data_IF_565586713059
#
_entry.id   IF_565586713059
#
_cell.length_a   1.000
_cell.length_b   1.000
_cell.length_c   1.000
_cell.angle_alpha   90.00
_cell.angle_beta   90.00
_cell.angle_gamma   90.00
#
_symmetry.space_group_name_H-M   'P 1'
#
loop_
_entity.id
_entity.type
_entity.pdbx_description
1 polymer ?
#
# COMPACT_ATOMS: atom_id res chain seq x y z
N UNK A 1 21.56 -5.49 -28.16
CA UNK A 1 21.61 -5.63 -26.83
C UNK A 1 20.49 -5.26 -26.11
N UNK A 2 19.77 -6.33 -24.89
CA UNK A 2 18.81 -6.39 -24.41
C UNK A 2 18.84 -4.85 -23.54
N UNK A 3 17.26 -4.38 -23.69
CA UNK A 3 17.20 -3.03 -22.61
C UNK A 3 17.11 -3.15 -20.87
N UNK A 4 18.05 -2.87 -20.17
CA UNK A 4 18.21 -2.66 -18.87
C UNK A 4 17.23 -2.49 -18.08
N UNK A 5 16.91 -2.89 -16.99
CA UNK A 5 15.69 -3.17 -16.12
C UNK A 5 15.62 -1.75 -16.08
N UNK A 6 14.91 -1.08 -15.72
CA UNK A 6 14.78 0.26 -14.59
C UNK A 6 14.95 -0.13 -13.32
N UNK A 7 15.61 1.14 -12.63
CA UNK A 7 16.09 0.82 -11.21
C UNK A 7 15.04 0.46 -10.15
N UNK A 8 14.94 -0.48 -8.83
CA UNK A 8 14.05 -0.47 -7.99
C UNK A 8 13.63 0.94 -7.26
N UNK A 9 12.38 1.31 -6.75
CA UNK A 9 12.00 2.68 -6.28
C UNK A 9 12.85 2.40 -5.11
N UNK A 10 12.70 3.80 -4.33
CA UNK A 10 13.42 3.96 -2.66
C UNK A 10 11.74 4.02 -2.19
N UNK A 11 11.68 3.24 -0.85
CA UNK A 11 9.83 3.84 -0.17
C UNK A 11 10.80 4.47 0.70
N UNK A 12 9.53 5.45 0.49
CA UNK A 12 9.62 6.99 1.50
C UNK A 12 8.93 6.30 3.07
N UNK A 13 7.60 5.82 2.83
CA UNK A 13 7.05 5.44 3.82
C UNK A 13 5.85 3.83 3.54
N UNK A 14 5.35 2.92 4.21
CA UNK A 14 6.33 3.29 5.45
C UNK A 14 7.89 2.42 5.44
N UNK A 15 8.67 2.51 6.32
CA UNK A 15 9.92 2.54 6.46
C UNK A 15 10.36 0.87 6.74
N UNK A 16 11.14 0.31 6.21
CA UNK A 16 11.74 -1.48 6.09
C UNK A 16 11.28 -1.69 7.79
N UNK A 17 10.40 -2.86 7.91
CA UNK A 17 10.45 -3.30 9.31
C UNK A 17 9.19 -2.04 10.25
N UNK A 18 8.90 -1.03 9.78
CA UNK A 18 7.95 -0.46 10.58
C UNK A 18 6.60 -0.62 10.64
N UNK A 19 6.23 -0.68 12.38
CA UNK A 19 5.15 -0.82 12.84
C UNK A 19 4.10 -0.05 12.94
N UNK A 20 2.96 -0.35 12.20
CA UNK A 20 1.73 0.61 11.85
C UNK A 20 0.62 -0.11 13.42
N UNK A 21 0.67 1.17 14.35
CA UNK A 21 -0.08 0.34 15.49
C UNK A 21 -1.04 1.29 15.97
N UNK A 22 -2.43 1.17 16.33
CA UNK A 22 -2.68 1.64 17.02
C UNK A 22 -2.94 3.36 16.96
N UNK A 23 -2.16 3.71 17.39
CA UNK A 23 -1.65 5.44 17.58
C UNK A 23 -1.63 5.85 15.57
N UNK A 24 -1.14 5.46 15.24
CA UNK A 24 -0.79 5.59 13.71
C UNK A 24 -2.55 5.66 13.30
N UNK A 25 -3.18 4.91 13.76
CA UNK A 25 -4.00 4.65 12.99
C UNK A 25 -5.69 5.76 13.42
N UNK A 26 -5.39 6.42 14.95
CA UNK A 26 -6.07 6.95 15.67
C UNK A 26 -6.15 8.16 14.65
N UNK A 27 -4.68 8.72 13.81
CA UNK A 27 -4.96 9.91 13.23
C UNK A 27 -5.18 9.97 12.11
N UNK A 28 -4.68 8.58 11.47
CA UNK A 28 -4.84 8.43 10.12
C UNK A 28 -5.84 7.17 9.64
N UNK A 29 -6.96 7.42 8.38
CA UNK A 29 -7.67 6.66 8.40
C UNK A 29 -7.44 5.66 6.84
N UNK A 30 -5.86 5.94 6.60
CA UNK A 30 -5.18 5.11 5.43
C UNK A 30 -3.99 5.07 5.70
N UNK A 31 -3.21 3.90 4.84
CA UNK A 31 -1.58 4.04 4.63
C UNK A 31 -1.21 4.10 3.39
N UNK A 32 -0.56 5.84 3.46
CA UNK A 32 -0.18 6.00 2.21
C UNK A 32 1.43 6.08 1.83
N UNK A 33 1.17 5.01 1.19
CA UNK A 33 2.50 4.09 0.85
C UNK A 33 3.14 4.86 -0.39
N UNK A 34 4.46 5.69 -0.06
CA UNK A 34 5.22 6.86 -0.91
C UNK A 34 6.54 6.09 -1.20
N UNK A 35 6.93 6.45 -2.53
CA UNK A 35 8.34 6.01 -3.08
C UNK A 35 8.95 7.33 -3.66
N UNK A 36 10.15 7.34 -3.81
CA UNK A 36 11.16 8.62 -4.67
C UNK A 36 10.99 7.89 -6.50
N UNK A 37 10.56 8.74 -7.07
CA UNK A 37 9.74 9.07 -8.69
C UNK A 37 11.51 7.96 -9.40
N UNK A 38 10.74 7.09 -10.30
CA UNK A 38 12.30 6.29 -11.09
C UNK A 38 12.47 7.19 -11.80
N UNK A 39 13.75 7.75 -12.76
CA UNK A 39 13.71 8.40 -13.96
C UNK A 39 13.24 7.46 -15.42
N UNK A 40 12.38 7.91 -16.23
CA UNK A 40 11.93 7.42 -17.58
C UNK A 40 10.71 6.68 -16.86
N UNK A 41 10.36 6.50 -15.47
CA UNK A 41 8.89 5.31 -15.05
C UNK A 41 7.84 6.55 -16.04
N UNK A 42 6.79 5.54 -16.28
CA UNK A 42 5.76 6.09 -16.98
C UNK A 42 4.64 5.65 -15.78
N UNK A 43 4.66 4.43 -15.58
CA UNK A 43 3.77 3.92 -14.82
C UNK A 43 4.79 3.48 -12.91
N UNK A 44 3.85 3.25 -12.60
CA UNK A 44 4.64 1.69 -11.20
C UNK A 44 3.04 0.66 -11.38
N UNK A 45 3.76 -0.43 -10.69
CA UNK A 45 2.70 -1.58 -10.76
C UNK A 45 2.80 -1.40 -8.83
N UNK A 46 1.60 -1.41 -8.16
CA UNK A 46 1.94 -1.35 -6.52
C UNK A 46 0.93 -3.32 -6.36
N UNK A 47 1.68 -3.87 -5.25
CA UNK A 47 0.97 -4.62 -5.11
C UNK A 47 1.04 -4.60 -3.48
N UNK A 48 0.17 -4.70 -2.49
CA UNK A 48 -0.28 -4.97 -1.18
C UNK A 48 -0.29 -6.74 -1.26
N UNK A 49 0.40 -7.16 -0.10
CA UNK A 49 0.25 -8.65 0.03
C UNK A 49 0.16 -8.83 1.74
N UNK A 50 -0.46 -10.17 2.39
CA UNK A 50 -0.36 -10.64 3.82
C UNK A 50 0.97 -11.46 3.70
N UNK A 51 0.96 -11.44 4.82
CA UNK A 51 2.21 -12.94 4.96
C UNK A 51 2.60 -14.22 4.72
N UNK A 52 0.72 -14.99 4.25
CA UNK A 52 1.12 -15.49 3.23
C UNK A 52 1.02 -15.63 1.51
N UNK A 53 1.70 -14.02 1.26
CA UNK A 53 1.71 -13.69 -0.07
C UNK A 53 0.46 -13.51 -0.95
N UNK A 54 -0.64 -14.05 -0.29
CA UNK A 54 -1.94 -13.48 -1.14
C UNK A 54 -2.26 -11.88 -1.36
N UNK A 55 -2.86 -11.73 -2.51
CA UNK A 55 -2.92 -10.05 -2.64
C UNK A 55 -3.80 -9.40 -1.89
N UNK A 56 -3.84 -8.24 -1.56
CA UNK A 56 -5.16 -8.08 -0.81
C UNK A 56 -5.50 -6.16 -1.66
N UNK A 57 -4.50 -6.01 -1.90
CA UNK A 57 -5.08 -4.79 -3.32
C UNK A 57 -3.83 -5.04 -3.98
N UNK A 58 -4.18 -4.09 -5.25
CA UNK A 58 -3.29 -3.37 -6.43
C UNK A 58 -3.80 -2.70 -7.23
N UNK A 59 -2.67 -1.41 -7.84
CA UNK A 59 -2.99 -0.75 -8.05
C UNK A 59 -1.75 -0.42 -9.57
N UNK A 60 -2.09 0.51 -10.45
CA UNK A 60 -1.11 0.69 -11.69
C UNK A 60 -1.67 2.50 -11.30
N UNK A 61 -0.20 3.02 -11.70
CA UNK A 61 -0.37 4.31 -11.02
C UNK A 61 0.88 5.05 -12.49
N UNK A 62 0.19 6.25 -12.80
CA UNK A 62 0.99 6.69 -13.87
C UNK A 62 1.98 7.94 -13.08
N UNK A 63 3.19 7.94 -14.06
CA UNK A 63 3.92 8.80 -13.03
C UNK A 63 4.26 10.22 -13.56
N UNK A 64 3.14 11.05 -14.36
CA UNK A 64 2.72 11.92 -14.21
C UNK A 64 2.35 12.89 -13.68
N UNK A 65 1.77 12.66 -12.34
CA UNK A 65 1.76 13.47 -11.54
C UNK A 65 2.53 14.39 -10.71
N UNK A 66 2.44 15.41 -10.87
CA UNK A 66 3.69 16.64 -10.48
C UNK A 66 3.88 16.49 -8.74
N UNK A 67 3.48 15.60 -8.24
CA UNK A 67 3.81 15.58 -6.86
C UNK A 67 4.80 13.72 -6.77
N UNK A 68 5.37 13.50 -5.52
CA UNK A 68 5.60 12.22 -5.26
C UNK A 68 4.70 10.94 -5.84
N UNK A 69 4.96 9.91 -6.38
CA UNK A 69 4.25 8.97 -6.49
C UNK A 69 3.59 8.63 -4.90
N UNK A 70 2.26 8.24 -4.86
CA UNK A 70 1.18 7.77 -3.21
C UNK A 70 0.50 6.81 -4.12
N UNK A 71 0.72 5.70 -3.05
CA UNK A 71 -1.15 5.08 -3.26
C UNK A 71 -1.35 4.84 -2.10
N UNK A 72 -2.95 5.30 -1.50
CA UNK A 72 -3.35 5.39 -0.52
C UNK A 72 -4.44 4.22 0.08
N UNK A 73 -4.19 3.08 0.76
CA UNK A 73 -5.20 2.06 0.88
C UNK A 73 -5.39 2.74 2.23
N UNK A 74 -7.08 2.52 1.53
CA UNK A 74 -8.10 2.93 2.86
C UNK A 74 -8.89 1.88 3.68
N UNK A 75 -9.26 0.87 3.11
CA UNK A 75 -9.83 -0.53 3.52
C UNK A 75 -9.02 -0.71 5.23
N UNK A 76 -8.66 -0.09 5.80
CA UNK A 76 -7.67 -0.80 7.21
C UNK A 76 -8.40 -1.91 7.96
N UNK A 77 -10.15 -1.80 7.82
CA UNK A 77 -11.11 -3.28 8.59
C UNK A 77 -10.29 -4.60 7.21
N UNK A 78 -9.60 -4.69 6.41
CA UNK A 78 -9.27 -5.59 5.72
C UNK A 78 -7.80 -5.95 6.19
N UNK A 79 -7.35 -5.22 7.03
CA UNK A 79 -5.82 -5.52 7.70
C UNK A 79 -5.89 -6.39 8.96
N UNK A 80 -5.74 -7.20 9.41
CA UNK A 80 -5.24 -8.16 10.30
C UNK A 80 -4.35 -7.56 11.16
N UNK A 81 -3.92 -8.02 11.89
CA UNK A 81 -2.66 -7.78 12.56
C UNK A 81 -1.45 -8.87 12.53
N UNK A 82 -0.29 -8.42 12.12
CA UNK A 82 0.78 -9.32 11.51
C UNK A 82 1.32 -8.33 10.66
N UNK A 83 2.38 -9.06 9.82
CA UNK A 83 3.44 -8.93 8.49
C UNK A 83 2.56 -8.85 7.03
N UNK A 84 3.02 -7.37 6.49
CA UNK A 84 2.40 -7.30 5.35
C UNK A 84 3.72 -7.18 4.27
N UNK A 85 3.45 -6.91 3.20
CA UNK A 85 4.55 -6.68 2.64
C UNK A 85 3.96 -5.95 0.92
N UNK A 86 4.58 -4.49 0.99
CA UNK A 86 4.32 -3.97 -0.37
C UNK A 86 5.41 -4.19 -1.58
N UNK A 87 4.95 -4.07 -2.34
CA UNK A 87 5.78 -4.63 -3.54
C UNK A 87 5.24 -3.37 -4.90
N UNK A 88 7.04 -2.61 -5.42
CA UNK A 88 6.21 -1.42 -6.66
C UNK A 88 7.42 -2.00 -7.78
N UNK A 89 6.68 -2.09 -8.58
CA UNK A 89 7.52 -2.09 -10.11
C UNK A 89 7.33 -0.67 -11.06
N UNK A 90 8.26 0.15 -11.33
CA UNK A 90 8.50 1.17 -12.23
C UNK A 90 8.37 0.25 -13.52
N UNK A 91 7.56 1.00 -14.34
CA UNK A 91 7.65 0.68 -15.84
C UNK A 91 7.75 1.73 -16.81
N UNK A 92 8.57 1.61 -18.09
CA UNK A 92 8.49 2.79 -19.21
C UNK A 92 7.33 1.96 -19.88
N UNK A 93 5.93 2.56 -20.19
CA UNK A 93 5.16 2.38 -21.35
C UNK A 93 5.20 2.85 -22.48
N UNK A 94 4.60 2.36 -23.91
CA UNK A 94 3.91 3.23 -24.84
C UNK A 94 2.87 3.91 -24.93
N UNK A 95 2.72 4.81 -25.44
CA UNK A 95 1.82 5.46 -25.27
C UNK A 95 0.07 4.80 -25.77
N UNK A 96 0.35 3.36 -26.66
CA UNK A 96 -0.48 2.75 -26.15
C UNK A 96 -1.04 1.63 -25.13
N UNK A 97 -0.09 1.97 -23.97
CA UNK A 97 -0.10 1.08 -22.79
C UNK A 97 0.71 0.10 -22.93
N UNK A 98 1.06 -0.41 -23.85
CA UNK A 98 2.17 -1.44 -23.73
C UNK A 98 3.36 -1.21 -22.73
N UNK A 99 4.02 -2.35 -22.22
CA UNK A 99 5.27 -2.16 -21.39
C UNK A 99 6.38 -2.55 -22.25
N UNK A 100 7.27 -1.41 -22.71
CA UNK A 100 8.66 -1.12 -23.44
C UNK A 100 9.58 -1.52 -22.54
N UNK A 101 9.95 -1.14 -20.81
CA UNK A 101 10.74 -1.14 -20.62
C UNK A 101 10.17 -1.91 -19.12
N UNK A 102 10.72 -3.13 -17.69
CA UNK A 102 10.09 -2.73 -17.32
C UNK A 102 11.26 -2.98 -15.59
N UNK A 103 10.81 -2.81 -14.42
CA UNK A 103 11.61 -2.53 -13.48
C UNK A 103 11.64 -3.11 -12.63
N UNK A 104 13.38 -3.52 -11.78
CA UNK A 104 13.41 -4.14 -10.70
C UNK A 104 12.25 -3.88 -9.75
N UNK A 105 11.96 -5.00 -9.01
CA UNK A 105 10.90 -4.93 -8.23
C UNK A 105 11.67 -3.98 -6.50
N UNK A 106 11.10 -3.30 -6.32
CA UNK A 106 11.23 -3.09 -4.72
C UNK A 106 10.22 -3.65 -4.11
N UNK A 107 10.97 -4.47 -3.04
CA UNK A 107 9.96 -4.93 -1.77
C UNK A 107 10.41 -4.36 -0.38
N UNK A 108 9.04 -3.86 0.26
CA UNK A 108 8.79 -3.75 1.70
C UNK A 108 8.34 -4.12 2.76
N UNK A 109 8.52 -5.02 3.96
CA UNK A 109 7.89 -5.28 4.66
C UNK A 109 7.18 -4.25 5.54
N UNK A 110 6.27 -4.63 6.56
CA UNK A 110 6.06 -3.54 7.49
C UNK A 110 4.62 -4.66 8.70
N UNK A 111 4.88 -3.96 9.72
CA UNK A 111 4.00 -5.11 10.57
C UNK A 111 2.54 -3.88 11.02
N UNK A 112 1.76 -4.50 11.13
CA UNK A 112 0.17 -3.88 11.66
C UNK A 112 0.31 -4.45 13.11
N UNK A 113 0.01 -3.80 13.97
CA UNK A 113 -0.44 -3.96 15.46
C UNK A 113 -1.23 -3.16 15.61
N UNK A 114 -2.60 -3.48 14.97
CA UNK A 114 -3.52 -3.02 15.87
C UNK A 114 -4.03 -3.99 16.59
N UNK A 115 -4.06 -3.69 18.50
CA UNK A 115 -5.14 -4.18 19.13
C UNK A 115 -6.47 -4.91 18.91
N UNK A 116 -6.60 -6.57 18.37
CA UNK A 116 -8.32 -6.51 18.52
C UNK A 116 -8.80 -5.98 18.95
N UNK A 117 -9.55 -5.24 18.23
CA UNK A 117 -10.89 -4.40 19.40
C UNK A 117 -11.34 -5.52 20.20
N UNK A 118 -11.41 -4.99 21.32
CA UNK A 118 -12.53 -5.75 22.04
C UNK A 118 -13.83 -5.65 21.15
N UNK A 119 -14.55 -6.83 20.54
CA UNK A 119 -15.32 -6.90 20.51
C UNK A 119 -16.75 -5.97 20.83
N UNK A 120 -16.96 -5.11 20.34
CA UNK A 120 -17.73 -4.13 21.02
C UNK A 120 -19.33 -4.92 21.23
N UNK A 121 -19.30 -6.01 22.04
CA UNK A 121 -20.26 -5.99 22.40
C UNK A 121 -21.47 -4.98 23.02
N UNK A 122 -21.83 -4.49 21.79
CA UNK A 122 -22.86 -3.37 22.07
C UNK A 122 -23.85 -4.18 23.52
N UNK A 123 -23.23 -3.94 24.29
CA UNK A 123 -24.44 -3.90 25.98
C UNK A 123 -24.25 -2.45 26.25
N UNK A 124 -25.32 -1.66 25.67
CA UNK A 124 -26.32 -0.46 26.53
C UNK A 124 -27.63 -0.66 26.09
N UNK A 125 -28.59 -1.33 26.35
CA UNK A 125 -29.96 -0.87 26.62
C UNK A 125 -30.42 0.79 25.70
N UNK A 126 -31.22 0.63 24.83
CA UNK A 126 -32.35 1.34 24.76
C UNK A 126 -33.51 0.18 24.14
N UNK A 127 -34.67 0.85 25.99
CA UNK A 127 -35.79 0.48 26.13
C UNK A 127 -36.72 1.23 25.65
N UNK A 128 -37.29 0.75 24.16
CA UNK A 128 -38.26 1.47 23.49
C UNK A 128 -39.14 1.47 23.94
N UNK A 129 -40.02 2.30 24.85
CA UNK A 129 -41.36 2.72 25.34
C UNK A 129 -41.61 3.10 24.50
N UNK A 130 -43.02 2.99 23.58
CA UNK A 130 -43.61 3.65 23.00
C UNK A 130 -45.26 2.66 23.43
N UNK A 131 -45.91 3.94 24.15
CA UNK A 131 -47.62 3.55 24.47
C UNK A 131 -48.36 4.59 22.98
#
# INVERSE_FOLDING_TARGET
MPIPPLPPVTFNFPKADEVLNASFFKSNRSIDFRWNRVPDATHYRFKLSDSSGRSIFTADIRADSAGQPVVSFKDIARLSPGTFSAEVVAQRRLSNGKVFQNGTAARLRFQIDIPKGRTVSTDETGVLYGK
#
